data_IF_517488110176
#
_entry.id   IF_517488110176
#
_cell.length_a   1.000
_cell.length_b   1.000
_cell.length_c   1.000
_cell.angle_alpha   90.00
_cell.angle_beta   90.00
_cell.angle_gamma   90.00
#
_symmetry.space_group_name_H-M   'P 1'
#
loop_
_entity.id
_entity.type
_entity.pdbx_description
1 polymer ?
#
# COMPACT_ATOMS: atom_id res chain seq x y z
N UNK A 1 -9.93 26.01 -0.72
CA UNK A 1 -9.88 24.76 0.54
C UNK A 1 -8.77 24.76 1.00
N UNK A 2 -8.07 24.32 2.15
CA UNK A 2 -7.10 23.87 2.61
C UNK A 2 -6.88 22.63 2.28
N UNK A 3 -5.49 22.19 1.85
CA UNK A 3 -5.32 20.84 1.43
C UNK A 3 -4.61 20.23 2.58
N UNK A 4 -4.96 20.89 4.12
CA UNK A 4 -4.60 20.09 5.23
C UNK A 4 -5.56 20.05 5.92
N UNK A 5 -6.31 18.73 6.44
CA UNK A 5 -7.00 18.58 7.30
C UNK A 5 -6.38 17.90 8.82
N UNK A 6 -5.91 17.65 8.51
CA UNK A 6 -4.83 17.36 10.19
C UNK A 6 -3.72 17.68 9.98
N UNK A 7 -3.01 17.75 10.90
CA UNK A 7 -1.85 18.06 10.88
C UNK A 7 -1.12 17.28 12.14
N UNK A 8 0.30 16.88 11.61
CA UNK A 8 1.29 15.95 12.75
C UNK A 8 2.52 16.60 12.55
N UNK A 9 3.13 17.17 13.38
CA UNK A 9 4.44 18.03 13.47
C UNK A 9 5.69 17.49 14.00
N UNK A 10 6.78 17.49 13.03
CA UNK A 10 8.36 17.01 13.44
C UNK A 10 8.92 17.46 13.45
N UNK A 11 9.92 17.80 14.43
CA UNK A 11 11.41 18.68 14.32
C UNK A 11 12.26 18.17 13.66
N UNK A 12 12.89 18.81 12.06
CA UNK A 12 13.88 18.09 11.78
C UNK A 12 15.46 18.80 12.36
N UNK A 13 16.06 17.77 12.38
CA UNK A 13 17.42 18.76 12.89
C UNK A 13 18.51 19.29 12.34
N UNK A 14 18.81 20.59 12.65
CA UNK A 14 19.63 21.33 12.04
C UNK A 14 20.47 21.12 10.77
N UNK A 15 20.81 19.89 11.32
CA UNK A 15 22.07 18.83 10.66
C UNK A 15 21.59 19.10 9.46
N UNK A 16 20.25 18.48 8.84
CA UNK A 16 19.92 18.13 7.44
C UNK A 16 19.60 19.38 6.57
N UNK A 17 20.31 19.50 6.09
CA UNK A 17 20.22 20.69 5.06
C UNK A 17 20.33 20.36 3.59
N UNK A 18 19.84 19.02 2.74
CA UNK A 18 19.88 19.20 1.47
C UNK A 18 19.56 20.04 0.31
N UNK A 19 20.17 20.12 -0.11
CA UNK A 19 19.27 20.97 -1.32
C UNK A 19 17.90 20.33 -1.95
N UNK A 20 17.23 21.36 -2.87
CA UNK A 20 16.01 21.11 -3.69
C UNK A 20 16.18 19.58 -4.37
N UNK A 21 16.71 19.94 -4.87
CA UNK A 21 17.95 18.73 -6.26
C UNK A 21 18.27 17.44 -5.84
N UNK A 22 19.22 17.37 -4.07
CA UNK A 22 19.42 16.11 -3.96
C UNK A 22 18.39 15.16 -3.05
N UNK A 23 17.07 16.14 -2.72
CA UNK A 23 15.77 15.49 -2.21
C UNK A 23 15.15 15.09 -3.38
N UNK A 24 14.98 15.57 -4.33
CA UNK A 24 14.37 15.18 -5.67
C UNK A 24 14.71 14.22 -6.06
N UNK A 25 16.41 14.14 -6.50
CA UNK A 25 17.10 12.60 -6.54
C UNK A 25 16.66 11.28 -5.84
N UNK A 26 16.79 11.68 -4.13
CA UNK A 26 16.47 11.07 -3.36
C UNK A 26 15.03 10.06 -3.22
N UNK A 27 14.33 11.10 -3.43
CA UNK A 27 12.61 10.88 -3.44
C UNK A 27 12.27 10.01 -4.77
N UNK A 28 13.04 10.21 -5.91
CA UNK A 28 13.03 9.11 -7.15
C UNK A 28 13.03 7.61 -6.68
N UNK A 29 14.44 7.76 -5.91
CA UNK A 29 14.96 6.01 -5.91
C UNK A 29 13.33 4.98 -5.08
N UNK A 30 12.46 5.72 -4.47
CA UNK A 30 11.24 5.80 -3.76
C UNK A 30 10.12 6.18 -4.74
N UNK A 31 9.90 6.78 -5.82
CA UNK A 31 8.78 6.84 -6.44
C UNK A 31 7.84 5.49 -6.65
N UNK A 32 6.73 6.05 -6.51
CA UNK A 32 5.37 5.38 -6.22
C UNK A 32 5.33 4.23 -7.57
N UNK A 33 4.79 3.01 -7.02
CA UNK A 33 4.46 2.13 -8.32
C UNK A 33 3.44 1.33 -7.36
N UNK A 34 2.70 1.12 -8.88
CA UNK A 34 0.90 0.51 -8.32
C UNK A 34 1.55 -0.76 -7.75
N UNK A 35 0.38 -1.54 -6.96
CA UNK A 35 0.52 -2.74 -6.62
C UNK A 35 0.71 -3.95 -7.88
N UNK A 36 1.69 -4.88 -7.70
CA UNK A 36 1.85 -5.69 -8.35
C UNK A 36 0.44 -6.84 -8.25
N UNK A 37 -0.28 -7.32 -8.78
CA UNK A 37 -1.29 -8.53 -9.05
C UNK A 37 -1.55 -9.01 -7.41
N UNK A 38 -0.55 -9.86 -7.06
CA UNK A 38 -0.19 -10.44 -5.66
C UNK A 38 0.36 -9.76 -4.92
N UNK A 39 0.72 -8.34 -5.04
CA UNK A 39 0.70 -7.46 -3.63
C UNK A 39 -0.13 -6.95 -3.43
N UNK A 40 -0.25 -7.12 -2.11
CA UNK A 40 -1.37 -6.52 -1.18
C UNK A 40 -1.24 -5.25 -0.58
N UNK A 41 0.16 -4.68 -0.64
CA UNK A 41 0.32 -3.28 -0.44
C UNK A 41 1.84 -2.77 -1.46
N UNK A 42 1.26 -1.18 -1.81
CA UNK A 42 2.36 -0.37 -2.22
C UNK A 42 2.38 0.51 -2.03
N UNK A 43 3.64 1.34 -1.88
CA UNK A 43 3.59 2.80 -1.00
C UNK A 43 4.92 3.35 -1.71
N UNK A 44 5.22 5.11 -1.80
CA UNK A 44 6.07 5.55 -2.09
C UNK A 44 5.59 6.98 -2.83
N UNK A 45 6.97 7.91 -3.34
CA UNK A 45 6.42 9.41 -3.23
C UNK A 45 5.48 9.67 -4.82
N UNK A 46 4.63 10.48 -4.80
CA UNK A 46 3.64 11.00 -5.98
C UNK A 46 3.73 12.46 -5.78
N UNK A 47 3.77 12.76 -7.14
CA UNK A 47 3.98 14.49 -7.96
C UNK A 47 3.09 14.94 -7.24
N UNK A 48 2.62 15.87 -6.14
CA UNK A 48 2.05 16.69 -5.29
C UNK A 48 1.28 17.65 -6.12
N UNK A 49 1.46 17.63 -7.27
CA UNK A 49 0.32 18.39 -8.26
C UNK A 49 -0.72 17.40 -9.03
N UNK A 50 -0.15 16.00 -9.08
CA UNK A 50 -0.77 15.25 -10.15
C UNK A 50 -0.26 14.70 -11.27
N UNK A 51 0.63 15.99 -11.91
CA UNK A 51 1.03 15.36 -13.28
C UNK A 51 2.29 14.53 -13.26
N UNK A 52 1.67 13.58 -14.47
CA UNK A 52 2.38 12.51 -14.51
C UNK A 52 4.00 12.90 -14.99
N UNK A 53 4.30 12.20 -14.58
CA UNK A 53 6.23 12.39 -14.20
C UNK A 53 6.68 13.67 -14.08
N UNK A 54 6.05 14.70 -13.32
CA UNK A 54 6.52 15.64 -12.69
C UNK A 54 7.36 15.64 -11.31
N UNK A 55 7.72 16.95 -10.96
CA UNK A 55 8.72 16.72 -9.60
C UNK A 55 7.84 15.91 -8.72
N UNK A 56 8.42 15.37 -7.24
CA UNK A 56 8.04 14.54 -6.51
C UNK A 56 8.50 15.68 -4.81
N UNK A 57 9.29 17.36 -5.03
CA UNK A 57 9.17 17.90 -4.38
C UNK A 57 9.29 18.89 -5.21
N UNK A 58 8.16 20.13 -4.85
CA UNK A 58 8.09 21.50 -5.32
C UNK A 58 8.72 22.74 -3.95
N UNK A 59 9.20 23.72 -4.28
CA UNK A 59 9.52 24.49 -3.43
C UNK A 59 7.98 25.39 -3.86
N UNK A 60 7.70 26.26 -2.83
CA UNK A 60 6.74 27.06 -2.76
C UNK A 60 7.50 28.37 -2.01
N UNK A 61 7.39 29.60 -2.37
CA UNK A 61 7.64 30.06 -1.03
C UNK A 61 9.03 29.71 -0.32
N UNK A 62 9.88 28.98 -0.84
CA UNK A 62 11.02 28.35 0.15
C UNK A 62 10.53 27.02 0.93
N UNK A 63 9.08 26.88 1.20
CA UNK A 63 8.58 25.77 1.63
C UNK A 63 8.55 24.60 0.47
N UNK A 64 8.82 23.37 1.28
CA UNK A 64 8.91 21.88 0.54
C UNK A 64 7.34 21.51 0.81
N UNK A 65 6.86 20.96 -0.50
CA UNK A 65 5.69 19.99 -0.55
C UNK A 65 5.98 18.79 -1.29
N UNK A 66 5.32 17.61 -0.59
CA UNK A 66 5.41 16.50 -1.26
C UNK A 66 4.10 15.61 -1.06
N UNK A 67 3.84 14.57 -1.81
CA UNK A 67 2.78 13.68 -1.60
C UNK A 67 3.37 12.03 -1.29
N UNK A 68 2.50 11.72 -0.60
CA UNK A 68 3.67 10.37 0.23
C UNK A 68 2.11 9.41 0.05
N UNK A 69 1.98 8.12 -1.39
CA UNK A 69 0.64 7.44 -1.58
C UNK A 69 0.95 6.06 -0.90
N UNK A 70 0.03 5.68 -0.69
CA UNK A 70 -0.03 4.09 -0.20
C UNK A 70 -1.33 3.61 -0.60
N UNK A 71 -0.89 2.83 -1.64
CA UNK A 71 -1.65 1.71 -2.36
C UNK A 71 -2.17 0.53 -1.77
N UNK A 72 -3.40 0.19 -1.38
CA UNK A 72 -3.45 -1.48 -0.55
C UNK A 72 -4.92 -1.95 -1.21
N UNK A 73 -4.75 -3.55 -1.48
CA UNK A 73 -5.95 -4.23 -2.07
C UNK A 73 -6.84 -4.86 -1.16
N UNK A 74 -7.71 -3.97 -1.46
CA UNK A 74 -8.98 -4.23 -0.15
C UNK A 74 -9.69 -5.79 -0.19
N UNK A 75 -9.29 -7.00 0.52
CA UNK A 75 -9.31 -8.06 0.62
C UNK A 75 -10.34 -8.81 2.28
N UNK A 76 -11.48 -8.51 2.56
CA UNK A 76 -11.86 -8.57 3.63
C UNK A 76 -11.52 -9.40 4.18
N UNK A 77 -11.26 -9.94 5.67
CA UNK A 77 -10.50 -10.67 6.28
C UNK A 77 -12.07 -12.00 6.21
N UNK A 78 -13.44 -11.69 6.19
CA UNK A 78 -14.56 -12.42 5.86
C UNK A 78 -14.86 -13.45 4.68
N UNK A 79 -14.24 -12.73 3.95
CA UNK A 79 -14.26 -13.20 2.51
C UNK A 79 -13.13 -14.15 2.55
N UNK A 80 -11.72 -14.13 2.69
CA UNK A 80 -11.16 -15.21 2.88
C UNK A 80 -11.33 -16.42 3.94
N UNK A 81 -12.21 -15.65 4.71
CA UNK A 81 -12.71 -16.77 6.09
C UNK A 81 -13.41 -17.81 5.28
N UNK A 82 -14.68 -17.15 4.71
CA UNK A 82 -15.79 -18.03 3.92
C UNK A 82 -15.06 -19.26 3.15
N UNK A 83 -14.00 -18.60 2.24
CA UNK A 83 -13.32 -19.10 0.79
C UNK A 83 -12.55 -20.52 1.74
N UNK A 84 -12.34 -20.44 3.18
CA UNK A 84 -10.88 -21.45 3.41
C UNK A 84 -12.24 -22.17 4.10
N UNK A 85 -13.31 -21.80 4.69
CA UNK A 85 -14.17 -22.90 5.19
C UNK A 85 -15.25 -23.71 3.78
N UNK A 86 -15.29 -23.16 2.94
CA UNK A 86 -15.27 -23.22 1.71
C UNK A 86 -14.73 -25.03 1.31
N UNK A 87 -13.58 -24.38 1.24
CA UNK A 87 -12.12 -25.69 0.89
C UNK A 87 -12.02 -26.61 2.19
N UNK A 88 -12.47 -26.38 3.26
CA UNK A 88 -11.99 -27.36 4.05
C UNK A 88 -13.18 -27.87 4.31
N UNK A 89 -14.66 -27.71 3.88
CA UNK A 89 -15.40 -28.54 3.84
C UNK A 89 -15.33 -29.84 2.54
N UNK A 90 -15.08 -28.97 1.37
CA UNK A 90 -14.53 -30.23 0.36
C UNK A 90 -13.59 -30.81 0.57
N UNK A 91 -12.59 -30.38 0.97
CA UNK A 91 -11.52 -31.84 2.01
C UNK A 91 -12.30 -32.24 2.97
N UNK A 92 -13.27 -32.67 3.55
CA UNK A 92 -13.94 -33.21 4.48
C UNK A 92 -14.42 -34.11 3.58
N UNK A 93 -15.24 -33.69 3.27
CA UNK A 93 -16.21 -34.66 2.22
C UNK A 93 -15.40 -35.55 1.42
N UNK A 94 -14.30 -35.34 -0.01
CA UNK A 94 -13.37 -35.94 -0.21
C UNK A 94 -12.50 -37.08 0.48
N UNK A 95 -12.02 -36.79 1.29
CA UNK A 95 -11.05 -37.69 2.24
C UNK A 95 -11.68 -38.22 3.12
N UNK A 96 -12.66 -37.66 3.89
CA UNK A 96 -13.55 -38.18 5.11
C UNK A 96 -12.56 -37.69 6.18
N UNK A 97 -11.60 -36.64 6.41
CA UNK A 97 -10.81 -36.04 7.12
C UNK A 97 -11.04 -34.41 6.95
N UNK A 98 -11.09 -34.57 8.46
CA UNK A 98 -11.06 -32.19 8.26
C UNK A 98 -9.28 -31.62 8.43
N UNK A 99 -9.19 -30.98 7.54
CA UNK A 99 -7.85 -30.42 7.75
C UNK A 99 -7.02 -30.03 8.90
N UNK A 100 -6.08 -30.08 8.92
CA UNK A 100 -5.15 -29.59 10.37
C UNK A 100 -5.23 -28.38 10.27
N UNK A 101 -4.25 -27.41 11.58
CA UNK A 101 -4.22 -26.28 11.53
C UNK A 101 -2.73 -25.62 10.80
N UNK A 102 -2.23 -26.59 10.20
CA UNK A 102 -1.00 -26.18 9.03
C UNK A 102 -1.57 -26.31 7.59
N UNK A 103 -2.14 -27.15 7.34
CA UNK A 103 -2.80 -27.21 6.08
C UNK A 103 -4.11 -26.18 5.93
N UNK A 104 -5.08 -25.59 6.86
CA UNK A 104 -5.77 -24.47 6.94
C UNK A 104 -5.12 -22.87 6.98
N UNK A 105 -3.61 -23.26 7.69
CA UNK A 105 -3.31 -21.54 7.23
C UNK A 105 -2.64 -21.89 5.94
N UNK A 106 -2.02 -22.70 5.33
CA UNK A 106 -1.45 -23.22 3.31
C UNK A 106 -2.25 -22.97 3.15
N UNK A 107 -3.81 -23.28 3.04
CA UNK A 107 -5.05 -22.64 2.63
C UNK A 107 -5.65 -21.27 2.09
N UNK A 108 -5.42 -20.58 3.40
CA UNK A 108 -5.48 -19.22 3.78
C UNK A 108 -4.58 -18.49 2.83
N UNK A 109 -3.64 -18.72 3.12
CA UNK A 109 -2.52 -18.26 2.15
C UNK A 109 -2.87 -18.50 0.88
N UNK A 110 -2.72 -19.14 0.11
CA UNK A 110 -2.94 -19.59 -0.90
C UNK A 110 -4.28 -19.23 -1.64
N UNK A 111 -5.86 -19.19 -0.97
CA UNK A 111 -6.60 -18.37 -1.21
C UNK A 111 -6.88 -16.71 -1.23
N UNK A 112 -5.77 -16.75 -0.16
CA UNK A 112 -5.00 -14.55 -0.37
C UNK A 112 -4.56 -14.51 -1.81
N UNK A 113 -3.56 -15.09 -2.21
CA UNK A 113 -2.82 -15.05 -3.44
C UNK A 113 -4.15 -15.26 -4.64
N UNK A 114 -4.98 -16.14 -4.49
CA UNK A 114 -6.19 -16.69 -5.56
C UNK A 114 -6.84 -14.89 -5.44
N UNK A 115 -7.05 -14.45 -4.73
CA UNK A 115 -8.16 -13.77 -4.44
C UNK A 115 -7.48 -12.10 -4.48
N UNK A 116 -6.22 -12.01 -4.60
CA UNK A 116 -5.42 -10.63 -4.43
C UNK A 116 -5.98 -9.84 -6.00
N UNK A 117 -5.42 -10.48 -6.78
CA UNK A 117 -5.85 -9.90 -8.38
C UNK A 117 -7.48 -9.59 -8.51
N UNK A 118 -8.25 -10.09 -7.90
CA UNK A 118 -9.52 -9.81 -7.70
C UNK A 118 -10.01 -8.13 -7.22
N UNK A 119 -9.33 -7.97 -6.01
CA UNK A 119 -9.39 -7.14 -5.19
C UNK A 119 -9.06 -5.60 -5.21
N UNK A 120 -10.54 -4.72 -5.01
CA UNK A 120 -10.34 -3.69 -5.63
C UNK A 120 -9.22 -2.85 -4.70
N UNK A 121 -8.80 -1.93 -5.52
CA UNK A 121 -7.50 -1.10 -4.94
C UNK A 121 -8.16 0.32 -3.90
N UNK A 122 -7.79 0.36 -2.99
CA UNK A 122 -7.93 1.64 -1.91
C UNK A 122 -6.30 2.14 -1.74
N UNK A 123 -6.46 4.14 -2.63
CA UNK A 123 -5.54 4.63 -2.33
C UNK A 123 -5.36 5.90 -0.97
N UNK A 124 -4.81 6.00 -0.48
CA UNK A 124 -4.73 7.07 0.51
C UNK A 124 -3.36 7.72 0.16
N UNK A 125 -3.55 8.87 0.26
CA UNK A 125 -2.51 10.45 0.19
C UNK A 125 -2.26 11.54 1.18
N UNK A 126 -1.14 11.38 1.18
CA UNK A 126 -0.93 12.50 2.47
C UNK A 126 0.26 13.03 2.11
N UNK A 127 0.01 14.78 2.25
CA UNK A 127 0.76 15.55 2.37
C UNK A 127 1.39 15.60 3.20
N UNK A 128 2.43 16.25 2.96
CA UNK A 128 4.05 16.68 3.46
C UNK A 128 4.65 17.95 3.08
#
# INVERSE_FOLDING_TARGET
MSVFKNVIVFRIEPSWSPSLAQAEEALGAFRFVPCAPSQERSVGWSEPRGEANGPLVESVGGQWLLEFMIESKALPASVVRRKVEERCAQIEQTTGRKPGKKEKKDLKEDITHELLPMAFTRYARIAV
#
